data_IF_797868440783
#
_entry.id   IF_797868440783
#
_cell.length_a   1.000
_cell.length_b   1.000
_cell.length_c   1.000
_cell.angle_alpha   90.00
_cell.angle_beta   90.00
_cell.angle_gamma   90.00
#
_symmetry.space_group_name_H-M   'P 1'
#
loop_
_entity.id
_entity.type
_entity.pdbx_description
1 polymer ?
#
# COMPACT_ATOMS: atom_id res chain seq x y z
N UNK A 1 10.82 16.97 12.47
CA UNK A 1 10.80 16.08 11.95
C UNK A 1 10.64 15.89 10.42
N UNK A 2 11.11 16.25 9.09
CA UNK A 2 10.29 16.05 8.41
C UNK A 2 9.88 14.80 7.96
N UNK A 3 8.58 14.22 8.22
CA UNK A 3 7.89 12.74 7.65
C UNK A 3 7.54 13.10 6.64
N UNK A 4 8.71 12.56 5.45
CA UNK A 4 8.48 12.08 4.09
C UNK A 4 7.51 11.11 4.29
N UNK A 5 6.28 11.22 4.36
CA UNK A 5 5.20 10.29 4.35
C UNK A 5 5.29 9.83 2.84
N UNK A 6 5.66 10.29 1.61
CA UNK A 6 5.99 10.00 0.36
C UNK A 6 6.73 9.78 -0.20
N UNK A 7 7.41 8.88 -0.92
CA UNK A 7 8.57 9.03 -1.88
C UNK A 7 8.96 9.87 -3.04
N UNK A 8 7.53 10.34 -3.49
CA UNK A 8 7.81 11.44 -4.24
C UNK A 8 6.90 12.83 -4.24
N UNK A 9 6.70 13.72 -4.60
CA UNK A 9 5.68 14.82 -4.25
C UNK A 9 4.35 14.30 -5.38
N UNK A 10 4.97 13.81 -6.59
CA UNK A 10 3.95 13.25 -7.89
C UNK A 10 2.90 12.33 -6.80
N UNK A 11 3.46 11.16 -6.25
CA UNK A 11 2.75 10.68 -5.64
C UNK A 11 1.79 10.77 -4.28
N UNK A 12 2.52 12.06 -3.85
CA UNK A 12 1.75 13.43 -2.70
C UNK A 12 0.82 13.49 -3.48
N UNK A 13 0.74 14.15 -4.62
CA UNK A 13 0.10 15.27 -5.14
C UNK A 13 -1.53 14.24 -5.56
N UNK A 14 -0.96 12.97 -6.31
CA UNK A 14 -2.15 11.86 -6.49
C UNK A 14 -2.96 11.67 -5.16
N UNK A 15 -2.54 11.17 -3.72
CA UNK A 15 -2.81 11.05 -2.70
C UNK A 15 -3.73 11.88 -2.05
N UNK A 16 -3.25 13.46 -2.41
CA UNK A 16 -4.01 14.76 -1.00
C UNK A 16 -4.53 15.08 -1.77
N UNK A 17 -5.40 14.74 -3.18
CA UNK A 17 -6.86 14.70 -3.82
C UNK A 17 -7.95 13.93 -3.03
N UNK A 18 -8.47 14.80 -2.20
CA UNK A 18 -9.66 14.73 -1.55
C UNK A 18 -11.12 13.94 -2.31
N UNK A 19 -10.30 12.91 -3.17
CA UNK A 19 -11.35 12.14 -4.09
C UNK A 19 -12.00 11.20 -3.85
N UNK A 20 -13.59 11.08 -2.89
CA UNK A 20 -14.22 10.27 -3.06
C UNK A 20 -14.30 9.23 -4.23
N UNK A 21 -13.66 9.98 -5.85
CA UNK A 21 -13.46 9.06 -7.13
C UNK A 21 -12.14 8.56 -7.46
N UNK A 22 -11.24 9.18 -6.61
CA UNK A 22 -9.63 8.91 -6.94
C UNK A 22 -9.11 7.93 -6.90
N UNK A 23 -7.86 7.68 -7.52
CA UNK A 23 -6.82 6.74 -7.11
C UNK A 23 -6.13 6.79 -5.64
N UNK A 24 -6.42 5.92 -4.71
CA UNK A 24 -5.47 6.03 -3.60
C UNK A 24 -4.43 5.13 -3.27
N UNK A 25 -3.44 5.57 -2.45
CA UNK A 25 -2.34 4.67 -2.48
C UNK A 25 -2.92 3.66 -0.98
N UNK A 26 -2.01 2.74 -0.72
CA UNK A 26 -2.81 2.38 0.97
C UNK A 26 -1.55 1.17 0.95
N UNK A 27 -0.76 1.53 2.27
CA UNK A 27 0.05 0.75 2.89
C UNK A 27 -0.68 -0.54 3.40
N UNK A 28 -0.36 -1.53 3.69
CA UNK A 28 -0.96 -2.98 4.61
C UNK A 28 0.35 -3.86 5.35
N UNK A 29 -0.70 -4.36 6.12
CA UNK A 29 0.47 -5.56 6.74
C UNK A 29 -0.46 -6.62 6.56
N UNK A 30 0.22 -7.70 6.44
CA UNK A 30 -0.68 -8.86 6.62
C UNK A 30 -0.26 -9.72 8.01
N UNK A 31 -1.96 -9.89 7.82
CA UNK A 31 -1.89 -10.69 9.24
C UNK A 31 -0.71 -11.97 9.27
N UNK A 32 -0.20 -12.45 10.87
CA UNK A 32 0.56 -13.24 11.30
C UNK A 32 0.14 -14.44 10.04
N UNK A 33 -1.21 -15.28 10.05
CA UNK A 33 -1.77 -15.86 9.25
C UNK A 33 -1.56 -15.91 8.09
N UNK A 34 -2.26 -15.08 7.09
CA UNK A 34 -2.55 -14.52 6.21
C UNK A 34 -0.37 -14.67 5.40
N UNK A 35 0.25 -13.82 6.41
CA UNK A 35 1.46 -13.85 5.60
C UNK A 35 2.16 -15.59 5.69
N UNK A 36 2.05 -16.13 6.54
CA UNK A 36 2.46 -17.28 6.64
C UNK A 36 2.01 -18.27 5.73
N UNK A 37 0.76 -18.21 5.39
CA UNK A 37 -0.01 -18.77 4.12
C UNK A 37 0.72 -18.31 2.85
N UNK A 38 1.06 -16.65 2.71
CA UNK A 38 1.56 -16.44 1.35
C UNK A 38 2.99 -16.76 1.40
N UNK A 39 3.98 -17.07 2.09
CA UNK A 39 5.08 -17.55 2.20
C UNK A 39 5.52 -18.77 1.53
N UNK A 40 4.32 -19.74 2.17
CA UNK A 40 4.63 -21.18 1.36
C UNK A 40 4.17 -21.02 -0.51
N UNK A 41 3.71 -19.82 -0.71
CA UNK A 41 3.49 -19.47 -2.49
C UNK A 41 4.94 -19.15 -2.53
N UNK A 42 5.14 -17.83 -1.95
CA UNK A 42 5.65 -16.73 -2.21
C UNK A 42 7.26 -16.70 -1.30
N UNK A 43 8.26 -17.40 -0.88
CA UNK A 43 9.12 -17.03 0.17
C UNK A 43 9.77 -15.96 -0.05
N UNK A 44 9.65 -15.06 -0.49
CA UNK A 44 10.54 -13.78 -0.57
C UNK A 44 9.44 -12.34 -0.62
N UNK A 45 7.94 -12.96 -0.32
CA UNK A 45 7.27 -11.87 -0.23
C UNK A 45 6.77 -11.15 0.90
N UNK A 46 7.00 -9.46 0.81
CA UNK A 46 7.42 -8.75 2.04
C UNK A 46 6.41 -9.00 3.23
N UNK A 47 6.45 -8.95 4.28
CA UNK A 47 5.56 -8.83 4.99
C UNK A 47 4.17 -7.24 4.92
N UNK A 48 4.60 -6.42 3.63
CA UNK A 48 3.63 -5.43 3.81
C UNK A 48 3.50 -5.56 2.09
N UNK A 49 1.80 -5.08 1.92
CA UNK A 49 1.71 -4.70 0.38
C UNK A 49 1.15 -3.75 0.45
N UNK A 50 1.87 -3.07 -0.84
CA UNK A 50 1.45 -1.61 -1.47
C UNK A 50 0.65 -1.64 -2.90
N UNK A 51 -0.29 -0.93 -2.42
CA UNK A 51 -1.74 -1.10 -2.85
C UNK A 51 -2.37 0.03 -3.89
N UNK A 52 -2.60 0.29 -5.19
CA UNK A 52 -3.65 1.53 -5.37
C UNK A 52 -4.97 1.12 -5.31
N UNK A 53 -5.84 1.82 -5.05
CA UNK A 53 -7.52 1.12 -4.49
C UNK A 53 -7.93 2.73 -5.35
N UNK A 54 -9.44 2.05 -5.82
CA UNK A 54 -10.08 3.31 -6.28
C UNK A 54 -11.02 3.41 -4.69
N UNK A 55 -11.26 4.90 -4.58
CA UNK A 55 -12.30 5.80 -3.31
C UNK A 55 -11.25 5.29 -2.20
N UNK A 56 -11.71 5.76 -1.19
CA UNK A 56 -11.79 5.86 0.11
C UNK A 56 -12.94 5.23 1.05
N UNK A 57 -14.36 4.89 0.97
CA UNK A 57 -14.82 4.05 1.58
C UNK A 57 -14.78 2.70 1.90
N UNK A 58 -14.61 2.26 0.75
CA UNK A 58 -14.20 0.61 1.53
C UNK A 58 -13.06 -0.10 1.83
N UNK A 59 -13.11 -0.59 2.90
CA UNK A 59 -12.06 -1.86 3.36
C UNK A 59 -10.98 -2.44 1.75
N UNK A 60 -9.63 -2.21 2.31
CA UNK A 60 -8.99 -3.06 1.34
C UNK A 60 -9.55 -4.29 0.74
N UNK A 61 -10.46 -5.41 1.88
CA UNK A 61 -10.67 -6.86 2.54
C UNK A 61 -12.11 -6.53 1.23
N UNK A 62 -12.78 -5.64 0.89
CA UNK A 62 -14.21 -5.26 0.33
C UNK A 62 -13.92 -6.01 -1.20
N UNK A 63 -14.72 -7.08 -1.75
CA UNK A 63 -14.25 -7.54 -3.06
C UNK A 63 -14.61 -6.59 -4.20
N UNK A 64 -15.69 -5.39 -3.59
CA UNK A 64 -15.99 -4.54 -4.95
C UNK A 64 -15.12 -3.34 -5.05
N UNK A 65 -14.05 -3.66 -4.20
CA UNK A 65 -12.77 -2.72 -4.82
C UNK A 65 -11.93 -3.13 -5.59
N UNK A 66 -11.67 -2.15 -6.72
CA UNK A 66 -10.42 -2.56 -8.06
C UNK A 66 -9.07 -2.25 -7.13
N UNK A 67 -8.42 -3.23 -6.93
CA UNK A 67 -7.14 -2.73 -6.22
C UNK A 67 -5.79 -3.65 -6.93
N UNK A 68 -5.20 -2.71 -6.92
CA UNK A 68 -3.45 -2.76 -8.22
C UNK A 68 -2.42 -3.52 -6.59
N UNK A 69 -1.94 -4.57 -7.14
CA UNK A 69 -0.92 -4.40 -6.44
C UNK A 69 0.58 -3.91 -7.05
N UNK A 70 1.52 -3.03 -6.24
CA UNK A 70 2.43 -2.32 -6.49
C UNK A 70 3.94 -3.01 -5.75
N UNK A 71 5.11 -2.72 -6.62
CA UNK A 71 6.19 -3.01 -5.87
C UNK A 71 7.31 -1.80 -5.56
N UNK A 72 6.95 -1.22 -7.07
CA UNK A 72 7.42 0.12 -7.22
C UNK A 72 6.84 1.72 -7.16
N UNK A 73 7.30 2.58 -6.68
CA UNK A 73 6.56 3.61 -7.26
C UNK A 73 6.16 4.28 -8.89
N UNK A 74 5.19 4.40 -9.14
CA UNK A 74 4.82 4.61 -10.52
C UNK A 74 5.35 5.47 -11.34
N UNK A 75 5.37 7.03 -10.05
CA UNK A 75 6.15 8.31 -10.43
C UNK A 75 7.46 8.18 -10.40
N UNK A 76 8.16 7.92 -9.59
CA UNK A 76 9.55 7.95 -9.36
C UNK A 76 10.59 6.72 -9.73
N UNK A 77 9.89 5.27 -9.73
CA UNK A 77 10.59 4.13 -9.57
C UNK A 77 11.42 3.68 -8.32
N UNK A 78 10.79 4.48 -7.20
CA UNK A 78 10.94 3.99 -5.67
C UNK A 78 10.79 2.84 -5.23
N UNK A 79 11.36 1.56 -5.01
CA UNK A 79 11.27 0.42 -4.01
C UNK A 79 10.53 0.73 -3.30
N UNK A 80 8.98 -0.15 -3.26
CA UNK A 80 8.09 0.86 -1.96
C UNK A 80 8.74 -0.22 -0.44
N UNK A 81 9.01 -0.85 -0.54
CA UNK A 81 9.57 -2.28 0.34
C UNK A 81 10.79 -0.86 1.30
N UNK A 82 11.86 -0.86 0.47
CA UNK A 82 12.81 0.25 1.11
C UNK A 82 12.75 1.23 1.48
N UNK A 83 11.64 1.52 0.91
CA UNK A 83 11.24 2.93 1.64
C UNK A 83 10.24 2.95 2.92
N UNK A 84 9.29 2.41 2.83
CA UNK A 84 8.52 2.34 3.41
C UNK A 84 8.38 0.97 4.90
N UNK A 85 9.70 1.06 5.23
CA UNK A 85 10.08 -0.31 6.70
C UNK A 85 9.33 -0.08 7.62
N UNK A 86 9.21 1.16 8.04
CA UNK A 86 8.20 0.98 9.42
C UNK A 86 6.94 0.51 9.24
N UNK A 87 6.48 0.15 10.43
CA UNK A 87 4.93 0.00 10.32
C UNK A 87 4.19 1.08 10.75
N UNK A 88 4.84 2.74 11.29
CA UNK A 88 4.56 4.01 11.16
C UNK A 88 3.47 4.31 9.87
N UNK A 89 3.78 3.67 8.50
CA UNK A 89 3.44 4.06 7.21
C UNK A 89 2.34 3.08 7.07
N UNK A 90 2.38 1.90 7.51
CA UNK A 90 0.64 1.26 7.81
C UNK A 90 -0.47 1.75 7.83
N UNK A 91 -1.44 1.47 7.65
CA UNK A 91 -2.83 2.06 7.35
C UNK A 91 -4.03 1.18 7.64
N UNK A 92 -3.42 -0.20 7.29
CA UNK A 92 -4.54 -1.14 7.30
C UNK A 92 -3.71 -2.60 7.62
N UNK A 93 -4.45 -3.26 8.64
CA UNK A 93 -4.07 -5.08 8.59
C UNK A 93 -4.84 -5.51 7.83
N UNK A 94 -4.78 -6.59 7.26
CA UNK A 94 -5.47 -7.64 6.54
C UNK A 94 -5.20 -9.39 6.34
N UNK A 95 -6.21 -9.77 6.78
CA UNK A 95 -5.86 -11.55 6.80
C UNK A 95 -6.65 -11.57 8.05
#
# INVERSE_FOLDING_TARGET
>A
MNNNKFCCERLKGVCLVENSLGLNFRIIKYSEKLYNDLLQIKPSIPDKGFLITSGYKNSVDDAEILKMIINHCPFCGQRLGDFYKSDDYVQETIG
#
